data_IF_718524973568
#
_entry.id   IF_718524973568
#
_cell.length_a   1.000
_cell.length_b   1.000
_cell.length_c   1.000
_cell.angle_alpha   90.00
_cell.angle_beta   90.00
_cell.angle_gamma   90.00
#
_symmetry.space_group_name_H-M   'P 1'
#
loop_
_entity.id
_entity.type
_entity.pdbx_description
1 polymer ?
#
# COMPACT_ATOMS: atom_id res chain seq x y z
N UNK A 1 -17.01 23.12 -8.00
CA UNK A 1 -15.64 23.85 -7.53
C UNK A 1 -15.37 23.50 -6.73
N UNK A 2 -14.29 22.95 -6.03
CA UNK A 2 -14.23 22.35 -4.53
C UNK A 2 -13.75 23.44 -4.28
N UNK A 3 -14.43 23.11 -2.33
CA UNK A 3 -14.69 24.35 -1.59
C UNK A 3 -13.21 23.99 -1.05
N UNK A 4 -12.75 25.53 -1.42
CA UNK A 4 -11.33 26.14 -1.08
C UNK A 4 -11.42 27.53 -0.16
N UNK A 5 -10.48 27.50 0.70
CA UNK A 5 -10.40 28.54 2.04
C UNK A 5 -10.37 30.11 1.35
N UNK A 6 -10.83 31.22 1.43
CA UNK A 6 -10.75 32.27 1.09
C UNK A 6 -9.44 32.97 0.85
N UNK A 7 -8.41 32.93 1.74
CA UNK A 7 -6.96 32.84 2.10
C UNK A 7 -6.57 32.56 0.79
N UNK A 8 -6.58 31.08 0.25
CA UNK A 8 -6.15 30.64 -1.36
C UNK A 8 -6.70 31.03 -2.63
N UNK A 9 -8.10 31.78 -2.48
CA UNK A 9 -8.31 32.31 -3.52
C UNK A 9 -8.04 33.70 -3.67
N UNK A 10 -7.83 34.48 -2.34
CA UNK A 10 -7.12 35.44 -2.75
C UNK A 10 -5.45 35.35 -2.79
N UNK A 11 -5.14 34.53 -2.60
CA UNK A 11 -3.55 34.47 -3.19
C UNK A 11 -3.52 33.80 -4.71
N UNK A 12 -4.35 33.29 -4.61
CA UNK A 12 -4.52 32.81 -6.38
C UNK A 12 -4.80 34.20 -7.27
N UNK A 13 -5.18 34.71 -6.61
CA UNK A 13 -5.77 36.23 -7.29
C UNK A 13 -4.68 37.48 -7.24
N UNK A 14 -3.58 37.30 -6.18
CA UNK A 14 -2.29 37.72 -6.03
C UNK A 14 -1.89 38.36 -7.57
N UNK A 15 -1.13 39.50 -7.34
CA UNK A 15 -0.65 40.03 -8.59
C UNK A 15 0.97 39.31 -8.78
N UNK A 16 1.61 39.05 -7.55
CA UNK A 16 2.56 38.36 -7.42
C UNK A 16 2.03 36.70 -6.50
N UNK A 17 2.00 36.08 -7.66
CA UNK A 17 2.12 34.64 -6.80
C UNK A 17 2.82 33.83 -7.55
N UNK A 18 3.17 32.71 -6.39
CA UNK A 18 4.03 31.20 -6.70
C UNK A 18 2.56 29.74 -6.95
N UNK A 19 2.41 29.56 -7.89
CA UNK A 19 1.67 28.57 -8.19
C UNK A 19 3.08 27.23 -7.52
N UNK A 20 2.51 26.22 -6.76
CA UNK A 20 2.81 25.21 -6.78
C UNK A 20 2.20 23.62 -7.32
N UNK A 21 3.17 22.70 -7.77
CA UNK A 21 1.77 21.37 -7.73
C UNK A 21 2.88 20.51 -7.28
N UNK A 22 1.61 19.39 -6.81
CA UNK A 22 1.99 17.55 -6.07
C UNK A 22 1.28 16.89 -7.44
N UNK A 23 1.74 16.28 -7.96
CA UNK A 23 1.04 14.78 -8.56
C UNK A 23 1.80 13.75 -7.33
N UNK A 24 0.68 12.89 -7.19
CA UNK A 24 1.14 11.24 -6.33
C UNK A 24 -0.03 10.73 -8.04
N UNK A 25 1.39 9.58 -8.40
CA UNK A 25 0.72 8.49 -9.17
C UNK A 25 1.08 6.98 -8.28
N UNK A 26 -0.40 6.35 -8.42
CA UNK A 26 0.31 4.74 -7.85
C UNK A 26 0.51 3.90 -9.32
N UNK A 27 1.87 3.51 -9.24
CA UNK A 27 2.13 2.81 -10.54
C UNK A 27 1.84 1.13 -10.33
N UNK A 28 1.34 0.80 -9.24
CA UNK A 28 1.02 -0.79 -8.75
C UNK A 28 -0.30 -0.46 -7.79
N UNK A 29 -1.15 -0.37 -8.03
CA UNK A 29 -2.63 -0.26 -7.20
C UNK A 29 -3.24 -1.98 -7.26
N UNK A 30 -2.81 -2.41 -6.05
CA UNK A 30 -3.14 -3.71 -5.94
C UNK A 30 -4.72 -3.95 -6.24
N UNK A 31 -5.85 -2.86 -5.99
CA UNK A 31 -7.36 -3.23 -6.08
C UNK A 31 -7.13 -3.30 -8.03
N UNK A 32 -6.56 -2.77 -8.80
CA UNK A 32 -6.39 -2.31 -10.62
C UNK A 32 -5.52 -3.74 -10.72
N UNK A 33 -4.93 -4.12 -9.45
CA UNK A 33 -3.81 -5.32 -10.47
C UNK A 33 -3.99 -6.76 -10.02
N UNK A 34 -4.97 -7.14 -11.43
CA UNK A 34 -5.45 -8.48 -10.99
C UNK A 34 -4.55 -9.46 -11.23
N UNK A 35 -2.88 -9.44 -11.19
CA UNK A 35 -2.42 -10.58 -11.35
C UNK A 35 -1.60 -10.67 -9.63
N UNK A 36 -2.69 -10.23 -8.79
CA UNK A 36 -1.57 -9.89 -7.10
C UNK A 36 -2.28 -11.29 -6.88
N UNK A 37 -1.56 -12.65 -6.30
CA UNK A 37 -2.26 -14.20 -5.85
C UNK A 37 -1.50 -14.01 -4.77
N UNK A 38 -1.76 -14.37 -3.49
CA UNK A 38 -1.53 -14.12 -1.85
C UNK A 38 -1.91 -15.87 -1.52
N UNK A 39 -0.82 -16.37 -1.28
CA UNK A 39 -1.36 -17.51 -0.69
C UNK A 39 -0.40 -17.86 0.80
N UNK A 40 -0.93 -18.60 1.76
CA UNK A 40 -0.29 -18.95 3.05
C UNK A 40 -0.37 -20.60 3.60
N UNK A 41 0.60 -20.60 3.90
CA UNK A 41 0.65 -22.26 4.73
C UNK A 41 -0.64 -22.78 5.70
N UNK A 42 -0.91 -21.58 6.05
CA UNK A 42 -1.67 -21.67 8.09
C UNK A 42 -2.55 -20.62 7.98
N UNK A 43 -3.80 -20.71 8.30
CA UNK A 43 -4.54 -19.62 8.77
C UNK A 43 -5.57 -20.02 9.83
N UNK A 44 -5.74 -18.94 10.41
CA UNK A 44 -7.33 -19.22 11.39
C UNK A 44 -8.39 -19.50 10.55
N UNK A 45 -9.19 -19.52 11.77
CA UNK A 45 -10.64 -19.73 10.92
C UNK A 45 -11.53 -18.50 10.50
N UNK A 46 -11.31 -17.45 10.95
CA UNK A 46 -11.07 -16.25 10.06
C UNK A 46 -9.74 -15.66 10.22
N UNK A 47 -9.74 -15.63 8.36
CA UNK A 47 -8.26 -14.79 8.22
C UNK A 47 -8.50 -14.68 6.29
N UNK A 48 -8.17 -13.50 6.31
CA UNK A 48 -8.46 -12.86 5.05
C UNK A 48 -6.81 -12.19 4.30
N UNK A 49 -6.32 -13.60 3.92
CA UNK A 49 -4.86 -13.02 3.15
C UNK A 49 -4.43 -11.91 2.33
N UNK A 50 -5.95 -12.09 1.22
CA UNK A 50 -5.75 -11.07 0.42
C UNK A 50 -6.02 -9.70 0.93
N UNK A 51 -6.01 -9.14 1.68
CA UNK A 51 -5.81 -7.85 2.50
C UNK A 51 -4.01 -7.74 2.59
N UNK A 52 -3.49 -8.61 2.92
CA UNK A 52 -2.19 -8.63 3.20
C UNK A 52 -1.60 -7.49 1.80
N UNK A 53 -2.18 -7.56 0.70
CA UNK A 53 -1.74 -6.69 0.05
C UNK A 53 -2.69 -5.51 -0.86
N UNK A 54 -3.71 -4.90 0.41
CA UNK A 54 -4.98 -3.84 -0.18
C UNK A 54 -4.41 -2.52 -0.18
N UNK A 55 -2.96 -2.33 0.31
CA UNK A 55 -2.64 -1.17 0.56
C UNK A 55 -2.79 -0.33 1.93
N UNK A 56 -3.98 -0.75 2.71
CA UNK A 56 -4.10 -1.00 4.21
C UNK A 56 -2.89 -1.22 4.79
N UNK A 57 -2.71 -0.35 5.52
CA UNK A 57 -1.44 -0.46 6.77
C UNK A 57 -2.16 -0.58 8.21
N UNK A 58 -3.52 -0.39 8.55
CA UNK A 58 -4.37 -0.07 9.69
C UNK A 58 -5.13 -1.13 10.29
N UNK A 59 -5.49 -1.56 10.76
CA UNK A 59 -6.25 -2.53 11.51
C UNK A 59 -7.75 -1.48 11.89
N UNK A 60 -8.90 -2.03 11.65
CA UNK A 60 -9.80 -1.46 11.56
C UNK A 60 -10.25 -0.98 13.13
N UNK A 61 -10.28 -1.76 13.67
CA UNK A 61 -10.84 -2.73 15.26
C UNK A 61 -9.71 -3.19 15.90
N UNK A 62 -9.98 -3.55 17.22
CA UNK A 62 -9.06 -4.19 17.84
C UNK A 62 -10.24 -5.45 18.43
N UNK A 63 -9.56 -6.60 17.28
CA UNK A 63 -10.16 -7.75 16.84
C UNK A 63 -10.03 -9.30 18.06
N UNK A 64 -11.41 -9.72 18.58
CA UNK A 64 -11.39 -10.65 19.75
C UNK A 64 -10.35 -11.69 18.92
N UNK A 65 -9.36 -12.18 19.97
CA UNK A 65 -9.07 -13.79 19.58
C UNK A 65 -9.18 -14.64 21.00
N UNK A 66 -9.13 -15.99 20.56
CA UNK A 66 -9.73 -16.86 21.99
C UNK A 66 -8.29 -17.35 22.31
N UNK A 67 -7.32 -16.43 22.34
CA UNK A 67 -5.77 -16.62 22.83
C UNK A 67 -5.65 -16.48 24.22
N UNK A 68 -6.74 -15.71 24.91
CA UNK A 68 -6.70 -15.49 26.51
C UNK A 68 -6.51 -14.26 26.55
N UNK A 69 -6.20 -13.42 25.82
CA UNK A 69 -5.53 -12.28 25.85
C UNK A 69 -6.57 -10.67 25.60
N UNK A 70 -7.99 -11.14 25.17
CA UNK A 70 -8.84 -10.05 25.45
C UNK A 70 -10.15 -10.46 26.54
N UNK A 71 -10.25 -9.14 26.77
CA UNK A 71 -11.58 -9.23 27.82
C UNK A 71 -12.90 -8.19 27.05
N UNK A 72 -14.08 -8.93 27.61
CA UNK A 72 -14.69 -8.27 27.52
C UNK A 72 -15.48 -6.83 27.89
N UNK A 73 -14.39 -6.01 27.81
CA UNK A 73 -14.74 -4.60 28.45
C UNK A 73 -15.10 -3.50 27.41
N UNK A 74 -15.53 -4.08 26.20
CA UNK A 74 -15.95 -3.12 25.29
C UNK A 74 -15.08 -2.66 23.81
N UNK A 75 -12.97 -2.50 24.27
CA UNK A 75 -12.73 -2.42 23.25
C UNK A 75 -12.22 -3.46 22.26
N UNK A 76 -12.79 -4.77 22.28
CA UNK A 76 -12.50 -5.53 21.57
C UNK A 76 -13.49 -5.56 20.45
N UNK A 77 -13.92 -5.81 19.16
CA UNK A 77 -14.87 -6.20 18.33
C UNK A 77 -14.74 -7.46 17.95
N UNK A 78 -16.25 -8.05 17.33
CA UNK A 78 -16.23 -9.47 16.70
C UNK A 78 -15.43 -9.46 15.35
N UNK A 79 -14.85 -10.64 14.73
CA UNK A 79 -14.38 -10.71 13.30
C UNK A 79 -15.01 -10.24 12.33
N UNK A 80 -15.05 -9.41 11.23
CA UNK A 80 -15.61 -8.98 10.54
C UNK A 80 -16.56 -10.25 9.40
N UNK A 81 -17.49 -10.25 9.23
CA UNK A 81 -17.86 -11.10 7.91
C UNK A 81 -17.41 -10.83 6.49
N UNK A 82 -17.15 -11.84 5.69
CA UNK A 82 -16.75 -12.02 4.26
C UNK A 82 -17.09 -10.59 3.23
N UNK A 83 -18.38 -10.59 3.92
CA UNK A 83 -19.28 -9.78 3.01
C UNK A 83 -19.17 -7.55 2.92
N UNK A 84 -18.25 -7.58 4.42
CA UNK A 84 -18.25 -6.75 4.83
C UNK A 84 -16.17 -6.11 4.78
N UNK A 85 -15.87 -7.06 3.97
CA UNK A 85 -14.18 -6.83 3.63
C UNK A 85 -13.56 -5.24 3.65
N UNK A 86 -14.46 -4.42 2.43
CA UNK A 86 -14.22 -3.41 1.99
C UNK A 86 -14.59 -2.05 3.29
N UNK A 87 -14.91 -2.68 4.16
CA UNK A 87 -15.37 -1.39 5.22
C UNK A 87 -14.24 -1.72 6.42
N UNK A 88 -13.70 -3.07 6.55
CA UNK A 88 -13.04 -3.60 7.97
C UNK A 88 -11.44 -4.00 7.43
N UNK A 89 -10.62 -3.50 7.87
CA UNK A 89 -9.27 -4.21 7.59
C UNK A 89 -8.91 -5.25 8.91
N UNK A 90 -8.44 -6.28 8.84
CA UNK A 90 -8.78 -7.51 9.37
C UNK A 90 -7.33 -8.42 9.31
N UNK A 91 -6.88 -8.95 7.87
CA UNK A 91 -5.79 -9.01 7.13
C UNK A 91 -5.74 -10.81 7.22
N UNK A 92 -4.43 -11.34 7.76
CA UNK A 92 -3.57 -12.81 7.56
C UNK A 92 -3.80 -12.61 9.17
N UNK A 93 -3.94 -13.91 9.41
CA UNK A 93 -4.52 -14.72 10.92
C UNK A 93 -3.88 -15.52 10.59
N UNK A 94 -2.49 -16.50 11.12
CA UNK A 94 -1.90 -17.88 11.47
C UNK A 94 -3.04 -18.53 12.29
N UNK A 95 -2.91 -19.80 12.23
CA UNK A 95 -3.17 -20.70 13.36
C UNK A 95 -2.77 -21.20 14.21
N UNK A 96 -1.21 -21.49 14.26
CA UNK A 96 0.18 -21.59 15.54
C UNK A 96 -0.61 -20.40 16.51
N UNK A 97 -0.13 -20.69 17.56
CA UNK A 97 0.15 -19.65 18.78
C UNK A 97 1.37 -19.85 19.06
N UNK A 98 2.08 -18.64 19.09
CA UNK A 98 3.53 -18.55 19.54
C UNK A 98 3.94 -19.18 20.81
N UNK A 99 4.71 -19.82 20.59
CA UNK A 99 5.44 -20.19 22.27
C UNK A 99 6.23 -19.27 22.98
N UNK A 100 6.96 -19.90 24.05
CA UNK A 100 7.66 -19.34 25.03
C UNK A 100 8.72 -18.37 24.14
N UNK A 101 9.17 -16.80 24.97
CA UNK A 101 9.60 -16.09 24.20
C UNK A 101 8.85 -15.71 22.66
N UNK A 102 7.53 -15.44 22.14
CA UNK A 102 7.25 -15.71 20.92
C UNK A 102 7.42 -16.83 20.03
N UNK A 103 7.83 -17.50 20.29
CA UNK A 103 8.75 -19.08 19.35
C UNK A 103 7.74 -19.54 18.67
N UNK A 104 7.64 -19.50 17.03
CA UNK A 104 6.77 -20.31 16.30
C UNK A 104 7.36 -21.43 15.78
N UNK A 105 6.80 -22.79 15.84
CA UNK A 105 7.75 -24.57 15.46
C UNK A 105 7.34 -24.37 13.69
N UNK A 106 8.34 -25.67 13.27
CA UNK A 106 7.91 -25.43 12.30
C UNK A 106 6.80 -26.63 11.80
N UNK A 107 6.05 -26.39 10.86
CA UNK A 107 6.01 -24.97 10.14
C UNK A 107 5.69 -24.05 9.94
N UNK A 108 7.11 -22.98 9.74
CA UNK A 108 7.09 -21.67 10.12
C UNK A 108 5.48 -20.71 9.87
N UNK A 109 4.65 -19.95 10.15
CA UNK A 109 4.10 -19.19 9.79
C UNK A 109 4.52 -18.00 8.16
N UNK A 110 4.02 -19.16 7.20
CA UNK A 110 4.58 -18.09 6.12
C UNK A 110 3.19 -17.75 4.81
N UNK A 111 3.62 -16.11 4.49
CA UNK A 111 3.08 -15.61 3.34
C UNK A 111 3.58 -15.25 2.31
N UNK A 112 2.96 -15.87 0.76
CA UNK A 112 3.29 -15.83 -0.19
C UNK A 112 2.32 -14.46 -1.10
N UNK A 113 3.50 -13.61 -1.75
CA UNK A 113 2.75 -12.93 -2.69
C UNK A 113 3.64 -13.43 -3.78
N UNK A 114 2.53 -13.29 -4.86
CA UNK A 114 3.02 -13.41 -6.17
C UNK A 114 2.39 -12.38 -7.06
N UNK A 115 2.83 -12.40 -8.11
CA UNK A 115 2.63 -10.79 -9.02
C UNK A 115 3.67 -10.56 -10.49
N UNK A 116 2.71 -10.08 -11.54
CA UNK A 116 3.95 -10.12 -12.46
C UNK A 116 5.13 -9.36 -12.34
N UNK A 117 6.20 -9.41 -12.86
CA UNK A 117 7.55 -9.15 -12.69
C UNK A 117 7.64 -7.52 -13.00
N UNK A 118 8.25 -7.26 -11.66
CA UNK A 118 8.57 -5.64 -11.08
C UNK A 118 9.98 -5.53 -10.42
N UNK A 119 10.33 -4.60 -10.16
CA UNK A 119 11.38 -4.16 -9.46
C UNK A 119 10.59 -3.74 -8.29
N UNK A 120 11.53 -4.30 -7.12
CA UNK A 120 11.34 -3.98 -5.03
C UNK A 120 12.44 -3.22 -5.34
N UNK A 121 11.78 -2.28 -4.26
CA UNK A 121 12.71 -0.80 -3.84
C UNK A 121 12.20 -0.84 -2.31
N UNK A 122 11.37 -1.55 -1.68
CA UNK A 122 10.90 -0.99 0.10
C UNK A 122 10.68 -2.43 0.13
N UNK A 123 11.11 -2.95 1.34
CA UNK A 123 10.08 -4.13 2.23
C UNK A 123 9.79 -3.66 2.90
N UNK A 124 8.29 -4.23 3.20
CA UNK A 124 7.26 -3.82 4.50
C UNK A 124 6.48 -5.09 4.94
N UNK A 125 6.25 -4.74 5.96
CA UNK A 125 5.91 -6.15 7.23
C UNK A 125 5.18 -5.45 8.29
N UNK A 126 3.81 -5.41 7.84
CA UNK A 126 3.11 -4.82 9.03
C UNK A 126 1.96 -5.38 9.97
N UNK A 127 2.66 -5.61 11.63
CA UNK A 127 1.78 -6.56 12.03
C UNK A 127 0.08 -6.02 12.58
N UNK A 128 -1.07 -6.64 13.83
CA UNK A 128 -1.68 -5.90 14.36
C UNK A 128 -1.26 -4.23 14.85
N UNK A 129 -1.98 -3.52 14.18
CA UNK A 129 -2.05 -1.85 14.81
C UNK A 129 -2.31 -1.60 15.90
N UNK A 130 -3.84 -2.06 15.79
CA UNK A 130 -4.85 -2.13 16.80
C UNK A 130 -4.25 -3.12 18.24
N UNK A 131 -3.39 -3.95 18.48
CA UNK A 131 -3.56 -4.52 18.71
C UNK A 131 -1.89 -4.44 19.67
N UNK A 132 -1.23 -3.49 19.07
CA UNK A 132 0.37 -3.65 19.02
C UNK A 132 1.00 -4.54 19.11
N UNK A 133 0.75 -5.66 18.25
CA UNK A 133 1.72 -7.07 18.10
C UNK A 133 2.07 -6.69 16.79
N UNK A 134 3.79 -7.21 16.70
CA UNK A 134 3.93 -7.36 15.74
C UNK A 134 5.30 -8.77 15.63
N UNK A 135 5.43 -8.87 14.25
CA UNK A 135 6.97 -10.29 14.06
C UNK A 135 8.76 -9.53 14.36
N UNK A 136 8.53 -10.44 15.42
CA UNK A 136 10.22 -9.73 16.14
C UNK A 136 11.33 -10.52 15.10
N UNK A 137 11.42 -11.91 14.83
CA UNK A 137 12.37 -12.24 14.03
C UNK A 137 11.54 -13.01 12.58
N UNK A 138 11.83 -12.63 11.54
CA UNK A 138 11.52 -12.98 10.05
C UNK A 138 12.17 -12.67 9.50
N UNK A 139 12.05 -13.79 7.74
CA UNK A 139 12.81 -13.33 6.52
C UNK A 139 11.98 -12.90 5.37
N UNK A 140 12.75 -12.25 4.45
CA UNK A 140 11.84 -11.92 3.36
C UNK A 140 12.54 -12.17 2.34
N UNK A 141 12.02 -13.25 1.20
CA UNK A 141 12.50 -13.82 0.30
C UNK A 141 12.07 -13.23 -1.39
N UNK A 142 12.66 -12.59 -2.20
CA UNK A 142 12.13 -12.35 -3.39
C UNK A 142 12.58 -13.42 -4.35
N UNK A 143 11.99 -13.77 -4.98
CA UNK A 143 12.36 -14.69 -6.13
C UNK A 143 11.52 -14.19 -7.75
N UNK A 144 12.69 -14.81 -8.48
CA UNK A 144 12.26 -14.29 -10.11
C UNK A 144 10.66 -15.11 -10.88
N UNK A 145 10.25 -15.31 -11.76
CA UNK A 145 9.26 -15.70 -12.38
C UNK A 145 9.53 -17.53 -12.36
N UNK A 146 10.60 -17.73 -12.57
CA UNK A 146 11.75 -18.74 -12.54
C UNK A 146 11.73 -19.86 -11.65
N UNK A 147 11.72 -19.31 -10.07
CA UNK A 147 11.76 -19.78 -9.01
C UNK A 147 12.83 -19.55 -8.69
N UNK A 148 14.15 -18.53 -9.12
CA UNK A 148 15.50 -18.10 -9.14
C UNK A 148 15.33 -17.02 -7.34
N UNK A 149 15.93 -17.35 -7.03
CA UNK A 149 15.89 -16.22 -5.31
C UNK A 149 17.14 -15.41 -5.67
N UNK A 150 16.06 -13.91 -5.81
CA UNK A 150 17.25 -12.63 -6.07
C UNK A 150 18.10 -12.39 -4.86
N UNK A 151 17.19 -12.21 -3.79
CA UNK A 151 17.34 -11.56 -2.53
C UNK A 151 16.42 -12.22 -1.54
N UNK A 152 17.35 -11.95 -0.45
CA UNK A 152 16.90 -12.72 1.07
C UNK A 152 17.06 -11.22 2.02
N UNK A 153 16.05 -10.99 2.91
CA UNK A 153 16.20 -10.24 3.85
C UNK A 153 15.75 -11.04 5.55
N UNK A 154 16.70 -10.91 5.89
CA UNK A 154 16.63 -11.47 7.52
C UNK A 154 16.85 -10.51 8.62
N UNK A 155 15.44 -10.68 9.55
CA UNK A 155 15.25 -9.37 10.42
C UNK A 155 15.08 -10.01 11.52
N UNK A 156 15.74 -9.46 12.34
CA UNK A 156 16.42 -10.08 13.53
C UNK A 156 15.59 -9.17 15.09
N UNK A 157 15.06 -9.16 16.06
CA UNK A 157 14.91 -8.56 17.17
C UNK A 157 13.61 -7.47 16.61
N UNK A 158 12.91 -7.40 15.64
CA UNK A 158 12.18 -6.01 14.99
C UNK A 158 11.36 -5.82 16.44
N UNK A 159 11.64 -4.21 16.79
CA UNK A 159 10.58 -3.69 17.92
C UNK A 159 9.25 -2.60 17.32
N UNK A 160 9.38 -2.84 15.80
CA UNK A 160 8.40 -1.79 15.02
C UNK A 160 6.90 -2.74 14.42
N UNK A 161 5.78 -2.50 14.78
CA UNK A 161 4.07 -2.79 14.48
C UNK A 161 4.45 -2.22 12.40
N UNK A 162 5.00 -1.82 11.88
CA UNK A 162 5.01 -1.51 10.46
C UNK A 162 6.34 -1.20 10.28
N UNK A 163 7.09 -2.26 9.96
CA UNK A 163 8.54 -2.26 9.66
C UNK A 163 8.51 -2.06 8.33
N UNK A 164 9.66 -1.09 7.94
CA UNK A 164 10.04 -1.01 6.37
C UNK A 164 11.30 -0.82 6.41
N UNK A 165 11.87 -1.53 4.88
CA UNK A 165 13.39 -0.91 4.73
C UNK A 165 13.29 -0.39 2.90
N UNK A 166 13.61 0.45 2.48
CA UNK A 166 14.37 0.84 1.70
C UNK A 166 15.64 -0.12 1.57
N UNK A 167 15.74 -1.15 0.15
CA UNK A 167 16.48 -1.50 -0.89
C UNK A 167 17.71 -0.27 -1.18
N UNK A 168 18.91 -1.05 -0.46
CA UNK A 168 20.17 0.02 -1.16
C UNK A 168 20.51 0.07 -2.91
N UNK A 169 19.73 -1.03 -3.33
CA UNK A 169 19.39 -0.85 -4.84
C UNK A 169 18.35 -2.13 -5.24
N UNK A 170 17.42 -1.46 -5.86
CA UNK A 170 15.96 -2.46 -6.45
C UNK A 170 16.81 -3.95 -6.44
N UNK A 171 15.97 -4.51 -6.43
CA UNK A 171 15.39 -6.02 -6.91
C UNK A 171 14.67 -5.86 -7.87
N UNK A 172 15.49 -6.35 -9.11
CA UNK A 172 14.68 -6.52 -10.54
C UNK A 172 14.00 -7.40 -10.82
N UNK A 173 12.93 -7.61 -11.70
CA UNK A 173 12.39 -8.69 -12.32
C UNK A 173 11.69 -9.73 -11.20
N UNK A 174 11.35 -9.09 -9.60
CA UNK A 174 11.00 -10.13 -8.49
C UNK A 174 9.14 -10.45 -9.38
N UNK A 175 8.86 -11.58 -9.27
CA UNK A 175 7.43 -12.16 -9.25
C UNK A 175 6.77 -12.58 -8.10
N UNK A 176 7.73 -13.27 -7.06
CA UNK A 176 7.02 -13.71 -5.90
C UNK A 176 7.91 -13.12 -4.40
N UNK A 177 7.13 -13.11 -3.87
CA UNK A 177 7.94 -12.33 -2.13
C UNK A 177 7.23 -13.61 -1.25
N UNK A 178 8.43 -13.90 -0.32
CA UNK A 178 7.84 -14.78 0.51
C UNK A 178 8.67 -14.65 2.12
N UNK A 179 7.73 -14.00 2.86
CA UNK A 179 7.74 -13.99 4.23
C UNK A 179 7.23 -15.14 5.18
N UNK A 180 8.41 -15.28 5.71
CA UNK A 180 8.56 -16.79 6.95
C UNK A 180 8.67 -15.51 8.32
N UNK A 181 7.72 -15.85 9.00
CA UNK A 181 7.91 -15.82 10.38
C UNK A 181 8.07 -16.72 11.66
N UNK A 182 9.14 -16.74 12.54
CA UNK A 182 9.89 -17.35 12.92
C UNK A 182 9.39 -16.86 15.26
N UNK A 183 9.62 -15.95 15.41
CA UNK A 183 9.64 -14.99 16.30
C UNK A 183 7.99 -14.09 16.57
N UNK A 184 7.08 -14.16 17.10
CA UNK A 184 6.09 -13.06 17.22
C UNK A 184 6.70 -12.32 18.84
N UNK A 185 5.96 -10.66 18.95
CA UNK A 185 6.36 -10.13 19.84
C UNK A 185 5.67 -10.67 21.05
N UNK A 186 4.66 -11.31 21.14
CA UNK A 186 3.69 -12.04 22.15
C UNK A 186 3.75 -13.09 22.54
N UNK A 187 4.31 -13.63 23.56
CA UNK A 187 4.17 -15.10 23.71
C UNK A 187 2.52 -15.87 23.43
N UNK A 188 2.34 -17.25 23.29
CA UNK A 188 0.30 -17.47 23.15
C UNK A 188 -0.28 -16.98 22.34
N UNK A 189 0.51 -15.95 21.09
CA UNK A 189 -0.09 -15.10 19.82
C UNK A 189 -0.03 -15.64 19.19
N UNK A 190 -1.34 -15.81 18.02
CA UNK A 190 -0.96 -15.97 16.43
C UNK A 190 -0.52 -14.80 15.82
N UNK A 191 0.61 -15.78 14.76
CA UNK A 191 0.58 -14.31 13.82
C UNK A 191 -0.46 -13.37 13.28
N UNK A 192 -0.43 -12.31 13.18
CA UNK A 192 -1.57 -11.04 12.68
C UNK A 192 -0.93 -10.03 11.41
N UNK A 193 -0.77 -10.57 10.44
CA UNK A 193 -0.06 -9.57 9.18
C UNK A 193 -1.63 -8.70 8.77
N UNK A 194 -1.78 -7.08 8.55
CA UNK A 194 -2.54 -6.32 8.20
C UNK A 194 -1.82 -5.98 6.64
N UNK A 195 -0.81 -5.92 6.70
CA UNK A 195 0.07 -5.90 5.00
C UNK A 195 1.25 -6.53 5.14
N UNK A 196 1.68 -6.48 4.00
CA UNK A 196 3.26 -7.32 3.47
C UNK A 196 3.35 -6.54 1.47
N UNK A 197 2.80 -6.25 0.89
CA UNK A 197 3.03 -5.66 -0.11
C UNK A 197 3.60 -4.44 0.01
N UNK A 198 4.02 -3.88 -1.25
CA UNK A 198 4.54 -2.69 -1.40
C UNK A 198 4.29 -1.78 -3.03
N UNK A 199 3.27 -0.91 -1.96
CA UNK A 199 2.80 0.10 -3.55
C UNK A 199 3.57 0.50 -4.04
N UNK A 200 4.35 0.72 -5.15
CA UNK A 200 4.62 1.77 -6.11
C UNK A 200 4.34 3.38 -6.28
N UNK A 201 4.35 3.85 -5.33
CA UNK A 201 3.92 5.20 -5.42
C UNK A 201 5.13 6.23 -5.61
N UNK A 202 4.45 7.18 -6.48
CA UNK A 202 5.63 8.37 -6.79
C UNK A 202 4.99 9.78 -6.56
N UNK A 203 5.46 10.33 -5.35
CA UNK A 203 5.42 12.22 -5.69
C UNK A 203 6.00 12.71 -6.51
N UNK A 204 5.36 13.51 -7.57
CA UNK A 204 6.12 14.22 -8.59
C UNK A 204 6.02 15.57 -7.54
N UNK A 205 7.01 16.68 -7.41
CA UNK A 205 6.78 18.48 -6.81
C UNK A 205 7.49 18.92 -7.64
N UNK A 206 7.41 20.22 -7.09
CA UNK A 206 7.68 21.27 -8.06
C UNK A 206 9.60 21.73 -8.45
N UNK A 207 9.26 20.54 -9.94
CA UNK A 207 10.97 20.27 -10.20
C UNK A 207 10.64 19.26 -11.16
N UNK A 208 9.97 18.42 -10.76
CA UNK A 208 9.53 16.98 -11.58
C UNK A 208 8.89 16.96 -12.68
N UNK A 209 7.61 18.49 -12.68
CA UNK A 209 6.33 18.31 -13.21
C UNK A 209 7.03 19.61 -14.43
N UNK A 210 6.81 19.15 -16.25
CA UNK A 210 6.89 20.36 -17.24
C UNK A 210 5.49 20.87 -16.87
N UNK A 211 4.45 20.04 -16.88
CA UNK A 211 3.27 20.93 -16.76
C UNK A 211 1.81 20.15 -16.44
N UNK A 212 0.61 21.30 -16.18
CA UNK A 212 -0.55 20.20 -15.23
C UNK A 212 -1.57 21.04 -16.31
N UNK A 213 -2.33 20.55 -17.00
CA UNK A 213 -3.60 21.22 -17.69
C UNK A 213 -4.50 20.58 -16.91
N UNK A 214 -5.44 21.03 -16.41
CA UNK A 214 -7.12 20.72 -16.01
C UNK A 214 -8.19 21.95 -16.72
N UNK A 215 -8.40 20.45 -17.68
CA UNK A 215 -10.29 21.25 -18.10
C UNK A 215 -11.17 20.51 -17.65
N UNK A 216 -11.68 21.56 -16.97
CA UNK A 216 -13.22 21.36 -16.33
C UNK A 216 -14.09 21.66 -17.16
N UNK A 217 -14.93 20.87 -17.61
CA UNK A 217 -16.50 21.63 -18.65
C UNK A 217 -17.29 21.63 -17.60
N UNK A 218 -17.85 22.84 -17.23
CA UNK A 218 -19.33 23.00 -16.70
C UNK A 218 -20.32 23.56 -17.54
N UNK A 219 -21.63 22.83 -17.58
CA UNK A 219 -22.31 23.47 -18.17
C UNK A 219 -23.02 24.48 -17.28
N UNK A 220 -23.59 25.82 -18.18
CA UNK A 220 -24.24 27.40 -17.89
C UNK A 220 -26.01 27.20 -17.90
N UNK A 221 -26.33 26.08 -18.35
CA UNK A 221 -27.40 25.62 -18.63
C UNK A 221 -28.00 25.00 -17.55
N UNK A 222 -29.67 25.84 -16.35
CA UNK A 222 -30.20 24.93 -15.95
C UNK A 222 -31.08 23.77 -16.85
N UNK A 223 -30.57 22.80 -16.88
CA UNK A 223 -30.99 21.89 -18.33
C UNK A 223 -32.26 21.11 -17.35
N UNK A 224 -32.97 21.07 -18.50
CA UNK A 224 -34.45 21.17 -18.09
C UNK A 224 -34.80 19.21 -17.67
N UNK A 225 -34.28 18.36 -17.94
CA UNK A 225 -34.39 16.86 -17.93
C UNK A 225 -33.76 16.38 -16.73
N UNK A 226 -34.45 15.51 -16.32
CA UNK A 226 -34.67 14.67 -15.06
C UNK A 226 -32.96 13.90 -15.37
N UNK A 227 -32.52 13.67 -16.17
CA UNK A 227 -31.75 12.33 -16.84
C UNK A 227 -30.39 12.63 -17.00
N UNK A 228 -29.46 13.51 -15.68
CA UNK A 228 -28.07 13.50 -15.97
C UNK A 228 -27.70 14.61 -16.52
N UNK A 229 -26.56 15.39 -15.83
CA UNK A 229 -25.86 16.54 -16.09
C UNK A 229 -24.17 15.36 -16.31
N UNK A 230 -23.55 15.88 -17.45
CA UNK A 230 -22.40 15.35 -17.49
C UNK A 230 -21.00 16.00 -17.57
N UNK A 231 -20.80 16.44 -16.44
CA UNK A 231 -19.37 16.81 -16.35
C UNK A 231 -18.39 16.16 -16.97
N UNK A 232 -17.52 16.31 -17.43
CA UNK A 232 -16.19 15.37 -18.00
C UNK A 232 -15.02 16.48 -17.37
N UNK A 233 -14.22 15.98 -16.24
CA UNK A 233 -12.74 16.61 -15.84
C UNK A 233 -11.43 16.11 -16.57
N UNK A 234 -10.99 16.62 -17.41
CA UNK A 234 -9.75 15.80 -17.70
C UNK A 234 -8.50 16.69 -17.28
N UNK A 235 -7.44 15.90 -16.52
CA UNK A 235 -5.86 16.46 -16.41
C UNK A 235 -5.23 16.07 -17.03
N UNK A 236 -4.16 16.39 -17.75
CA UNK A 236 -2.88 16.50 -18.79
C UNK A 236 -1.75 16.24 -18.13
N UNK A 237 -1.15 15.51 -17.43
CA UNK A 237 0.32 15.61 -16.91
C UNK A 237 1.60 15.88 -17.60
N UNK A 238 2.27 16.65 -18.25
CA UNK A 238 4.01 16.42 -18.53
C UNK A 238 5.02 16.02 -17.40
N UNK A 239 5.43 15.09 -17.45
CA UNK A 239 6.56 14.91 -16.57
C UNK A 239 8.40 15.24 -17.07
N UNK A 240 9.23 15.41 -16.18
CA UNK A 240 10.69 15.23 -16.79
C UNK A 240 10.67 14.27 -17.11
N UNK A 241 11.71 13.76 -17.75
CA UNK A 241 12.21 12.38 -17.94
C UNK A 241 13.72 12.42 -18.70
N UNK A 242 14.38 13.40 -17.92
CA UNK A 242 15.80 13.46 -18.02
C UNK A 242 16.66 12.38 -17.96
N UNK A 243 16.57 11.66 -16.89
CA UNK A 243 16.74 10.93 -16.08
C UNK A 243 16.75 9.24 -16.97
N UNK A 244 15.40 9.75 -17.97
CA UNK A 244 15.13 7.82 -18.60
C UNK A 244 14.32 7.00 -17.75
N UNK A 245 13.54 7.42 -16.93
CA UNK A 245 13.00 6.70 -15.63
C UNK A 245 11.59 6.22 -16.47
N UNK A 246 10.90 6.88 -17.41
CA UNK A 246 9.78 6.55 -18.22
C UNK A 246 10.46 6.02 -19.69
N UNK A 247 11.20 5.96 -20.00
CA UNK A 247 11.93 5.09 -21.06
C UNK A 247 11.85 3.13 -20.82
N UNK A 248 11.23 3.08 -21.99
CA UNK A 248 10.36 1.55 -21.74
C UNK A 248 11.50 0.93 -22.36
N UNK A 249 12.79 1.10 -22.89
CA UNK A 249 13.84 0.67 -23.12
C UNK A 249 15.16 0.38 -21.76
N UNK A 250 14.19 1.62 -20.80
CA UNK A 250 15.55 1.31 -19.43
C UNK A 250 15.43 0.00 -18.45
N UNK A 251 16.33 -1.07 -18.61
CA UNK A 251 15.71 -2.07 -17.95
C UNK A 251 16.52 -1.91 -16.27
N UNK A 252 17.26 -0.72 -16.07
CA UNK A 252 17.05 -0.08 -14.54
C UNK A 252 16.10 0.74 -14.19
N UNK A 253 15.01 1.11 -15.15
CA UNK A 253 13.92 1.46 -14.56
C UNK A 253 12.92 1.05 -13.44
N UNK A 254 13.27 1.90 -12.22
CA UNK A 254 12.06 1.87 -11.27
C UNK A 254 10.58 1.39 -11.55
N UNK A 255 10.22 1.83 -12.78
CA UNK A 255 8.66 1.93 -13.34
C UNK A 255 8.96 0.66 -14.55
N UNK A 256 9.83 0.22 -14.72
CA UNK A 256 10.09 -0.93 -15.76
C UNK A 256 8.41 -1.85 -15.91
N UNK A 257 7.83 -2.26 -16.72
CA UNK A 257 6.77 -2.99 -17.19
C UNK A 257 5.45 -2.35 -16.17
N UNK A 258 5.63 -0.45 -15.36
CA UNK A 258 4.58 -0.35 -14.45
C UNK A 258 4.24 0.46 -15.43
N UNK A 259 4.13 1.33 -16.57
CA UNK A 259 3.39 2.25 -17.37
C UNK A 259 2.48 1.62 -17.98
N UNK A 260 0.73 1.56 -17.37
CA UNK A 260 0.46 0.95 -18.08
C UNK A 260 -1.03 1.70 -17.74
N UNK A 261 -2.32 1.78 -18.82
CA UNK A 261 -2.95 2.73 -18.33
C UNK A 261 -4.03 2.08 -16.67
N UNK A 262 -4.82 2.89 -16.62
CA UNK A 262 -6.22 2.45 -15.22
C UNK A 262 -4.86 2.68 -13.84
N UNK A 263 -4.14 3.80 -14.11
CA UNK A 263 -3.27 4.55 -13.00
C UNK A 263 -3.94 5.36 -11.75
N UNK A 264 -4.10 4.87 -11.11
CA UNK A 264 -4.56 6.13 -9.88
C UNK A 264 -3.69 7.55 -9.90
N UNK A 265 -3.79 8.54 -10.16
CA UNK A 265 -3.65 9.92 -10.67
C UNK A 265 -4.42 10.87 -9.41
N UNK A 266 -3.46 11.33 -8.51
CA UNK A 266 -4.07 12.59 -7.55
C UNK A 266 -3.50 13.96 -7.63
N UNK A 267 -3.45 14.60 -7.76
CA UNK A 267 -3.35 16.59 -8.34
C UNK A 267 -3.40 16.99 -7.49
N UNK A 268 -2.74 17.98 -6.53
CA UNK A 268 -3.04 19.12 -6.41
C UNK A 268 -2.42 20.72 -6.16
N UNK A 269 -2.77 21.36 -6.29
CA UNK A 269 -2.55 23.23 -6.73
C UNK A 269 -1.80 23.58 -5.08
N UNK A 270 -1.28 24.37 -4.88
CA UNK A 270 -0.62 24.66 -3.60
C UNK A 270 -0.18 25.96 -4.09
N UNK A 271 -0.34 26.94 -3.14
CA UNK A 271 0.13 28.49 -3.49
C UNK A 271 1.47 28.91 -2.20
N UNK A 272 2.46 29.11 -2.73
CA UNK A 272 3.43 30.15 -2.14
C UNK A 272 3.49 31.52 -2.27
N UNK A 273 3.31 32.45 -0.97
CA UNK A 273 3.45 34.10 -0.97
C UNK A 273 4.70 33.93 -0.60
N UNK A 274 5.57 34.52 -1.21
CA UNK A 274 7.07 35.07 -1.20
C UNK A 274 6.91 36.75 -0.74
#
# INVERSE_FOLDING_TARGET
MYPVTTDFLDKMKADRRRVLARVEVDYTDPFMDQSIEIEVNEQANVSYPQQTADSVDTATHKWASLDGSWVLDGTYHLAPPSDKLSQYQFGWWGSQLAGADGAFAEPYPALTVMHLPRPIHTLRVTGDTAREEYPVNFTVKLYAEDETLLHTETVTGNTEVSWSKTLASPVLDVAKQVLTITRWSHEGRQVKIIEFFTSIREVYETGDLISIRLLEEREASQGSLPVGNISSNEITLALNNEDKKFDVDNEQSPLKNLLKPNRRIQVWLGISTS
#
